data_IF_652725825176
#
_entry.id   IF_652725825176
#
_cell.length_a   1.000
_cell.length_b   1.000
_cell.length_c   1.000
_cell.angle_alpha   90.00
_cell.angle_beta   90.00
_cell.angle_gamma   90.00
#
_symmetry.space_group_name_H-M   'P 1'
#
loop_
_entity.id
_entity.type
_entity.pdbx_description
1 polymer ?
#
# COMPACT_ATOMS: atom_id res chain seq x y z
N UNK A 1 28.43 -6.43 7.78
CA UNK A 1 29.23 -6.88 6.77
C UNK A 1 27.83 -7.13 5.89
N UNK A 2 28.23 -7.37 4.24
CA UNK A 2 26.88 -7.31 3.18
C UNK A 2 27.59 -8.09 2.73
N UNK A 3 26.36 -9.18 2.34
CA UNK A 3 27.00 -10.49 1.32
C UNK A 3 26.27 -10.14 0.06
N UNK A 4 26.50 -10.09 -1.16
CA UNK A 4 25.85 -9.98 -2.45
C UNK A 4 25.61 -11.31 -3.03
N UNK A 5 24.56 -11.40 -3.19
CA UNK A 5 23.99 -13.10 -3.52
C UNK A 5 23.23 -13.37 -4.91
N UNK A 6 24.04 -14.21 -6.07
CA UNK A 6 23.04 -13.94 -7.34
C UNK A 6 22.58 -15.30 -7.30
N UNK A 7 20.85 -15.19 -7.52
CA UNK A 7 19.81 -16.54 -7.94
C UNK A 7 20.24 -16.42 -9.44
N UNK A 8 20.55 -17.76 -9.75
CA UNK A 8 20.50 -18.60 -11.16
C UNK A 8 18.67 -18.66 -11.50
N UNK A 9 17.85 -18.52 -10.66
CA UNK A 9 16.44 -18.55 -10.65
C UNK A 9 15.72 -17.66 -9.88
N UNK A 10 15.16 -16.97 -10.50
CA UNK A 10 14.62 -15.93 -10.14
C UNK A 10 12.92 -16.56 -9.19
N UNK A 11 12.40 -17.67 -9.67
CA UNK A 11 11.12 -18.34 -8.40
C UNK A 11 11.68 -18.71 -7.14
N UNK A 12 13.09 -19.35 -7.09
CA UNK A 12 14.37 -19.21 -6.20
C UNK A 12 14.12 -18.03 -4.97
N UNK A 13 14.80 -17.00 -5.68
CA UNK A 13 14.90 -15.59 -5.54
C UNK A 13 12.97 -15.06 -4.31
N UNK A 14 12.36 -15.41 -5.41
CA UNK A 14 10.88 -15.25 -4.78
C UNK A 14 10.51 -16.33 -3.47
N UNK A 15 10.53 -17.54 -3.69
CA UNK A 15 10.92 -18.31 -2.41
C UNK A 15 11.16 -18.03 -0.88
N UNK A 16 12.33 -17.46 -1.01
CA UNK A 16 13.21 -16.39 -0.22
C UNK A 16 12.68 -15.48 0.57
N UNK A 17 12.25 -14.55 -0.60
CA UNK A 17 11.53 -13.51 -0.33
C UNK A 17 10.05 -13.83 0.68
N UNK A 18 9.60 -14.57 0.24
CA UNK A 18 8.15 -15.13 0.89
C UNK A 18 8.72 -16.03 2.24
N UNK A 19 9.83 -16.02 2.54
CA UNK A 19 10.22 -16.58 3.85
C UNK A 19 11.16 -15.62 5.06
N UNK A 20 11.59 -14.32 4.31
CA UNK A 20 12.38 -13.70 5.05
C UNK A 20 11.46 -13.44 6.46
N UNK A 21 10.06 -13.50 6.83
CA UNK A 21 9.76 -13.56 7.61
C UNK A 21 10.50 -14.07 9.07
N UNK A 22 10.59 -15.25 8.40
CA UNK A 22 11.33 -16.47 9.38
C UNK A 22 12.56 -15.63 10.47
N UNK A 23 13.21 -15.29 9.10
CA UNK A 23 14.14 -14.63 10.08
C UNK A 23 14.47 -13.29 11.11
N UNK A 24 13.15 -13.05 11.15
CA UNK A 24 13.45 -12.01 12.53
C UNK A 24 13.28 -12.61 13.82
N UNK A 25 14.36 -11.31 14.00
CA UNK A 25 15.25 -11.29 15.83
C UNK A 25 16.46 -12.10 15.35
N UNK A 26 16.78 -13.12 14.54
CA UNK A 26 18.40 -12.97 14.28
C UNK A 26 19.26 -11.94 13.74
N UNK A 27 18.90 -10.86 13.64
CA UNK A 27 19.88 -9.68 12.90
C UNK A 27 20.61 -9.76 11.96
N UNK A 28 19.65 -10.85 11.04
CA UNK A 28 19.73 -10.77 9.78
C UNK A 28 18.91 -10.12 9.30
N UNK A 29 19.11 -9.12 7.96
CA UNK A 29 18.38 -8.83 6.95
C UNK A 29 18.69 -8.99 5.47
N UNK A 30 17.12 -9.48 4.85
CA UNK A 30 17.83 -9.77 3.44
C UNK A 30 16.77 -8.59 2.66
N UNK A 31 17.39 -8.17 1.61
CA UNK A 31 16.98 -6.89 0.84
C UNK A 31 17.41 -6.91 -0.93
N UNK A 32 16.58 -6.48 -1.71
CA UNK A 32 16.84 -6.77 -3.00
C UNK A 32 18.29 -5.46 -3.64
N UNK A 33 19.22 -5.88 -3.97
CA UNK A 33 20.41 -5.25 -4.80
C UNK A 33 19.48 -4.51 -5.58
N UNK A 34 18.89 -3.29 -4.90
CA UNK A 34 18.19 -2.40 -6.65
C UNK A 34 19.17 -1.26 -7.04
N UNK A 35 19.34 -0.84 -8.00
CA UNK A 35 19.88 0.61 -8.34
C UNK A 35 19.67 1.43 -7.27
N UNK A 36 19.77 2.75 -7.51
CA UNK A 36 19.90 3.83 -6.50
C UNK A 36 18.22 4.55 -7.44
N UNK A 37 18.11 4.56 -8.50
CA UNK A 37 17.08 5.01 -9.30
C UNK A 37 15.38 4.08 -8.97
N UNK A 38 16.11 2.87 -9.03
CA UNK A 38 15.33 2.04 -8.72
C UNK A 38 14.63 2.25 -6.99
N UNK A 39 15.53 2.28 -6.42
CA UNK A 39 14.98 2.96 -4.92
C UNK A 39 14.43 4.21 -4.54
N UNK A 40 14.96 5.23 -5.57
CA UNK A 40 14.33 6.66 -5.93
C UNK A 40 12.77 6.53 -6.18
N UNK A 41 12.63 5.52 -7.23
CA UNK A 41 10.93 5.42 -7.80
C UNK A 41 10.12 4.62 -6.65
N UNK A 42 10.71 3.34 -5.85
CA UNK A 42 10.21 3.11 -5.06
C UNK A 42 9.96 4.06 -3.63
N UNK A 43 10.85 4.65 -3.56
CA UNK A 43 10.38 5.75 -2.00
C UNK A 43 9.03 6.19 -1.84
N UNK A 44 9.15 7.19 -4.27
CA UNK A 44 7.59 7.61 -4.43
C UNK A 44 6.55 7.09 -4.07
N UNK A 45 6.36 5.37 -4.83
CA UNK A 45 5.46 5.04 -4.57
C UNK A 45 4.99 4.68 -3.36
N UNK A 46 5.65 4.22 -2.94
CA UNK A 46 5.84 3.62 -0.91
C UNK A 46 4.79 5.17 -0.26
N UNK A 47 5.52 6.33 -0.85
CA UNK A 47 4.95 7.43 -0.31
C UNK A 47 3.39 7.83 -0.34
N UNK A 48 3.30 7.60 -1.95
CA UNK A 48 1.83 7.67 -2.16
C UNK A 48 1.13 6.40 -2.10
N UNK A 49 1.40 5.63 -2.17
CA UNK A 49 1.00 3.87 -1.40
C UNK A 49 0.22 4.50 0.17
N UNK A 50 1.42 5.30 1.12
CA UNK A 50 0.89 5.32 2.68
C UNK A 50 -0.33 6.15 2.72
N UNK A 51 -0.11 7.33 1.63
CA UNK A 51 -1.12 8.54 1.58
C UNK A 51 -2.86 8.04 0.97
N UNK A 52 -2.96 7.51 0.00
CA UNK A 52 -3.83 6.55 -0.49
C UNK A 52 -4.65 5.42 0.67
N UNK A 53 -3.67 4.58 1.58
CA UNK A 53 -4.03 3.98 2.79
C UNK A 53 -4.63 5.10 4.09
N UNK A 54 -4.09 6.06 4.29
CA UNK A 54 -4.48 7.17 4.82
C UNK A 54 -6.17 7.29 4.99
N UNK A 55 -6.33 7.20 3.41
CA UNK A 55 -7.73 7.70 2.90
C UNK A 55 -8.64 6.79 2.86
N UNK A 56 -8.37 5.44 3.28
CA UNK A 56 -8.61 4.45 3.12
C UNK A 56 -9.34 3.89 1.72
N UNK A 57 -8.37 4.17 0.75
CA UNK A 57 -8.26 3.57 -0.71
C UNK A 57 -7.47 2.12 -0.58
N UNK A 58 -8.29 1.52 -1.54
CA UNK A 58 -7.68 0.21 -2.03
C UNK A 58 -6.08 0.64 -2.84
N UNK A 59 -5.05 0.50 -2.21
CA UNK A 59 -3.58 0.82 -2.94
C UNK A 59 -2.91 -0.30 -3.02
N UNK A 60 -2.53 -0.85 -3.63
CA UNK A 60 -1.08 -1.60 -3.98
C UNK A 60 0.20 -1.30 -4.50
N UNK A 61 1.64 -1.35 -4.49
CA UNK A 61 2.79 -1.61 -5.59
C UNK A 61 2.19 -2.43 -6.10
N UNK A 62 2.68 -2.65 -7.56
CA UNK A 62 3.06 -3.99 -8.45
C UNK A 62 4.11 -3.67 -9.60
N UNK A 63 5.28 -4.20 -8.99
CA UNK A 63 6.40 -3.70 -9.88
C UNK A 63 6.62 -2.49 -9.32
N UNK A 64 7.06 -1.50 -10.64
CA UNK A 64 7.23 -0.01 -10.66
C UNK A 64 6.19 0.63 -10.72
N UNK A 65 4.76 0.36 -10.77
CA UNK A 65 3.30 1.16 -10.22
C UNK A 65 2.80 0.45 -9.02
N UNK A 66 1.93 2.04 -8.90
CA UNK A 66 1.08 2.43 -8.03
C UNK A 66 0.00 1.68 -8.46
N UNK A 67 -1.01 0.55 -7.82
CA UNK A 67 -2.36 0.60 -8.08
C UNK A 67 -3.27 1.15 -7.14
N UNK A 68 -4.46 2.02 -7.85
CA UNK A 68 -5.62 2.85 -6.83
C UNK A 68 -6.63 2.41 -7.30
N UNK A 69 -7.29 1.79 -6.82
CA UNK A 69 -8.91 0.87 -7.10
C UNK A 69 -8.86 1.11 -8.53
N UNK A 70 -7.95 -0.32 -8.65
CA UNK A 70 -7.88 -0.63 -9.89
C UNK A 70 -7.32 0.24 -11.17
N UNK A 71 -7.16 1.40 -10.94
CA UNK A 71 -6.18 2.16 -11.69
C UNK A 71 -4.38 1.82 -11.41
N UNK A 72 -3.61 2.53 -12.69
CA UNK A 72 -2.26 1.87 -12.51
C UNK A 72 -1.74 3.45 -12.49
N UNK A 73 -0.70 3.70 -11.92
CA UNK A 73 0.16 4.86 -11.79
C UNK A 73 1.43 4.67 -11.49
N UNK A 74 2.33 5.29 -12.55
CA UNK A 74 3.41 5.18 -13.06
C UNK A 74 4.32 6.51 -11.89
N UNK A 75 5.23 6.66 -11.76
CA UNK A 75 5.98 7.56 -10.97
C UNK A 75 6.17 8.72 -11.66
N UNK A 76 6.04 9.24 -13.11
CA UNK A 76 5.69 10.20 -13.67
C UNK A 76 4.23 10.56 -13.70
N UNK A 77 3.39 9.67 -14.00
CA UNK A 77 2.22 10.16 -14.12
C UNK A 77 1.92 10.91 -12.16
N UNK A 78 2.43 10.67 -10.88
CA UNK A 78 2.17 10.95 -9.60
C UNK A 78 2.45 12.51 -9.94
N UNK A 79 3.46 12.79 -10.93
CA UNK A 79 4.38 13.66 -10.55
C UNK A 79 3.75 14.92 -11.30
N UNK A 80 3.18 14.62 -12.50
CA UNK A 80 2.09 14.90 -13.53
C UNK A 80 1.68 15.89 -12.38
N UNK A 81 0.82 14.99 -11.76
CA UNK A 81 -0.55 15.54 -10.85
C UNK A 81 -0.02 16.66 -9.59
N UNK A 82 1.28 16.23 -9.26
CA UNK A 82 1.79 17.43 -7.97
C UNK A 82 1.84 18.38 -8.50
N UNK A 83 2.52 18.90 -10.08
CA UNK A 83 2.53 19.84 -10.52
C UNK A 83 1.66 20.63 -11.03
N UNK A 84 0.41 19.74 -11.62
CA UNK A 84 -0.78 20.17 -11.92
C UNK A 84 -1.35 21.53 -11.22
N UNK A 85 -1.31 20.77 -9.92
CA UNK A 85 -2.36 21.26 -8.82
C UNK A 85 -2.16 22.62 -8.05
N UNK A 86 0.12 22.46 -7.73
CA UNK A 86 0.27 23.76 -7.49
C UNK A 86 0.03 25.09 -8.40
N UNK A 87 -0.08 24.28 -9.44
CA UNK A 87 -0.70 26.16 -10.72
C UNK A 87 -1.62 26.79 -10.60
N UNK A 88 -2.71 26.27 -9.59
CA UNK A 88 -4.40 26.31 -9.44
C UNK A 88 -4.65 27.45 -7.36
N UNK A 89 -3.54 27.30 -6.78
CA UNK A 89 -3.44 28.26 -5.61
C UNK A 89 -2.94 29.87 -5.43
N UNK A 90 -3.71 30.69 -6.52
CA UNK A 90 -3.35 32.22 -6.36
C UNK A 90 -5.11 33.05 -6.13
N UNK A 91 -4.91 33.45 -4.78
CA UNK A 91 -5.72 34.18 -4.43
C UNK A 91 -6.40 33.55 -3.34
N UNK A 92 -6.36 34.13 -1.88
CA UNK A 92 -7.22 34.91 -0.88
C UNK A 92 -6.68 35.44 0.21
N UNK A 93 -5.75 35.97 0.58
CA UNK A 93 -5.04 36.34 1.64
C UNK A 93 -6.29 36.94 3.03
N UNK A 94 -6.29 36.05 4.01
CA UNK A 94 -7.19 36.65 4.75
C UNK A 94 -6.63 36.25 6.41
N UNK A 95 -6.30 37.27 7.27
CA UNK A 95 -5.40 37.80 8.45
C UNK A 95 -6.32 37.40 9.10
N UNK A 96 -6.21 35.89 10.55
CA UNK A 96 -6.67 36.34 11.28
C UNK A 96 -5.27 35.73 12.73
N UNK A 97 -4.83 36.62 13.44
CA UNK A 97 -3.88 36.44 14.52
C UNK A 97 -4.63 35.43 15.24
N UNK A 98 -4.65 34.46 16.06
CA UNK A 98 -4.68 33.79 17.16
C UNK A 98 -3.15 33.08 17.94
N UNK A 99 -2.94 33.69 19.03
CA UNK A 99 -2.18 33.46 19.51
C UNK A 99 -1.88 32.30 20.65
N UNK A 100 -1.42 31.22 20.16
CA UNK A 100 -1.14 30.20 21.74
C UNK A 100 0.05 29.26 21.70
N UNK A 101 0.95 28.85 22.30
CA UNK A 101 1.75 28.65 23.01
C UNK A 101 2.56 27.24 22.48
N UNK A 102 4.23 27.16 22.32
CA UNK A 102 4.87 26.28 22.20
C UNK A 102 4.21 24.70 22.15
N UNK A 103 4.30 23.41 21.45
CA UNK A 103 5.09 22.66 20.93
C UNK A 103 5.44 21.97 20.03
N UNK A 104 6.88 21.67 20.16
CA UNK A 104 7.07 21.11 18.22
C UNK A 104 6.21 20.21 18.14
N UNK A 105 6.08 20.41 16.17
CA UNK A 105 5.47 19.60 15.71
C UNK A 105 6.49 19.35 14.78
N UNK A 106 6.89 18.00 14.26
CA UNK A 106 7.43 17.34 13.04
C UNK A 106 6.47 17.80 11.76
N UNK A 107 6.90 18.79 10.66
CA UNK A 107 6.75 18.72 9.39
C UNK A 107 5.36 18.27 8.97
N UNK A 108 4.49 19.50 8.95
CA UNK A 108 3.10 19.40 8.15
C UNK A 108 3.59 19.55 7.03
N UNK A 109 3.60 19.04 5.55
CA UNK A 109 3.72 19.00 4.47
C UNK A 109 2.35 18.03 4.05
N UNK A 110 1.25 18.18 4.25
CA UNK A 110 0.21 17.17 3.80
C UNK A 110 -1.30 18.14 3.07
N UNK A 111 -1.12 19.35 2.85
CA UNK A 111 -1.97 20.53 2.22
C UNK A 111 -2.45 19.72 1.14
N UNK A 112 -1.56 19.64 0.11
CA UNK A 112 -1.52 19.86 -1.31
C UNK A 112 -2.55 18.23 -1.39
N UNK A 113 -2.33 17.33 -1.23
CA UNK A 113 -2.50 15.72 -1.32
C UNK A 113 -4.07 15.36 -0.96
N UNK A 114 -4.51 16.64 -0.09
CA UNK A 114 -5.98 16.50 0.09
C UNK A 114 -7.32 16.27 -1.16
N UNK A 115 -6.30 17.13 -2.09
CA UNK A 115 -7.58 17.58 -3.04
C UNK A 115 -7.33 16.51 -4.12
N UNK A 116 -6.42 15.61 -4.57
CA UNK A 116 -6.36 14.71 -5.40
C UNK A 116 -7.45 13.53 -5.47
N UNK A 117 -7.88 13.04 -4.03
CA UNK A 117 -8.63 11.92 -3.91
C UNK A 117 -10.12 12.64 -3.95
N UNK A 118 -10.17 13.61 -3.35
CA UNK A 118 -11.48 14.29 -2.98
C UNK A 118 -12.47 14.61 -4.07
N UNK A 119 -11.54 14.72 -5.80
CA UNK A 119 -12.75 14.75 -6.50
C UNK A 119 -12.89 13.33 -7.04
N UNK A 120 -12.25 12.12 -7.16
CA UNK A 120 -12.82 11.06 -7.00
C UNK A 120 -14.11 10.63 -5.95
N UNK A 121 -13.96 10.78 -5.12
CA UNK A 121 -15.07 10.17 -4.08
C UNK A 121 -16.39 10.65 -4.69
N UNK A 122 -16.70 12.11 -4.89
CA UNK A 122 -17.90 12.57 -5.55
C UNK A 122 -18.94 12.18 -6.83
N UNK A 123 -18.50 10.80 -7.37
CA UNK A 123 -19.01 10.88 -8.77
C UNK A 123 -19.71 8.83 -8.23
N UNK A 124 -19.61 8.12 -7.08
CA UNK A 124 -20.65 7.35 -7.26
C UNK A 124 -21.67 7.30 -5.59
N UNK A 125 -22.04 8.53 -5.19
CA UNK A 125 -23.29 8.68 -4.20
C UNK A 125 -24.76 8.38 -4.69
N UNK A 126 -25.09 7.82 -6.59
CA UNK A 126 -26.09 8.11 -6.97
C UNK A 126 -26.59 7.23 -7.59
N UNK A 127 -26.18 5.51 -7.47
CA UNK A 127 -26.18 4.32 -8.21
C UNK A 127 -25.77 2.80 -7.38
N UNK A 128 -26.26 2.79 -6.43
CA UNK A 128 -26.51 1.38 -5.56
C UNK A 128 -27.28 1.03 -4.53
N UNK A 129 -28.73 1.86 -4.71
CA UNK A 129 -29.43 1.51 -3.70
C UNK A 129 -30.37 0.32 -5.03
N UNK A 130 -30.05 -0.53 -4.95
CA UNK A 130 -31.08 -1.96 -5.30
C UNK A 130 -30.31 -3.21 -5.78
N UNK A 131 -29.38 -3.80 -5.13
CA UNK A 131 -29.28 -5.19 -4.59
C UNK A 131 -29.61 -5.77 -3.58
N UNK A 132 -30.33 -5.65 -2.89
CA UNK A 132 -30.47 -6.19 -1.38
C UNK A 132 -31.41 -7.61 -2.04
N UNK A 133 -31.37 -8.76 -1.49
CA UNK A 133 -31.50 -10.15 -1.80
C UNK A 133 -31.78 -11.17 -2.51
N UNK A 134 -31.37 -12.27 -2.13
CA UNK A 134 -30.89 -13.74 -2.61
C UNK A 134 -29.06 -13.82 -2.84
N UNK A 135 -28.53 -14.22 -1.52
CA UNK A 135 -28.81 -15.79 -1.47
C UNK A 135 -28.65 -16.51 -0.42
N UNK A 136 -29.57 -16.77 1.10
CA UNK A 136 -29.11 -17.87 1.37
C UNK A 136 -30.33 -19.34 1.25
N UNK A 137 -29.22 -20.09 1.81
CA UNK A 137 -29.67 -21.94 1.42
C UNK A 137 -27.75 -22.49 0.69
N UNK A 138 -26.73 -23.46 1.07
CA UNK A 138 -27.20 -24.34 1.55
C UNK A 138 -26.42 -24.45 3.19
N UNK A 139 -26.71 -25.20 3.83
CA UNK A 139 -26.17 -26.25 5.12
C UNK A 139 -25.74 -27.42 4.43
N UNK A 140 -24.58 -27.80 4.76
CA UNK A 140 -24.36 -28.71 5.50
C UNK A 140 -22.80 -29.40 6.19
N UNK A 141 -23.13 -29.50 7.41
CA UNK A 141 -22.22 -30.76 7.97
C UNK A 141 -21.37 -31.59 7.49
N UNK A 142 -19.76 -30.69 7.80
CA UNK A 142 -18.96 -31.93 7.59
C UNK A 142 -17.72 -32.31 8.48
N UNK A 143 -17.60 -33.06 9.52
CA UNK A 143 -16.71 -33.50 10.89
C UNK A 143 -17.00 -34.81 10.92
N UNK A 144 -15.75 -35.73 11.47
CA UNK A 144 -14.55 -35.55 10.85
C UNK A 144 -14.34 -37.46 10.44
N UNK A 145 -12.80 -37.90 10.15
CA UNK A 145 -12.40 -39.10 10.09
C UNK A 145 -11.04 -38.90 10.77
N UNK A 146 -11.10 -39.31 11.60
CA UNK A 146 -9.34 -39.62 12.64
C UNK A 146 -8.93 -40.53 12.07
N UNK A 147 -7.48 -40.92 11.53
CA UNK A 147 -6.91 -41.85 10.99
C UNK A 147 -6.30 -42.29 12.15
N UNK A 148 -6.39 -43.15 12.62
CA UNK A 148 -6.37 -44.55 13.86
C UNK A 148 -4.48 -44.63 13.57
N UNK A 149 -3.82 -44.25 14.64
CA UNK A 149 -2.35 -45.25 14.85
C UNK A 149 -2.52 -46.63 14.87
N UNK A 150 -1.73 -47.25 14.02
CA UNK A 150 -1.02 -48.22 13.79
C UNK A 150 0.20 -48.24 14.94
N UNK A 151 0.29 -49.20 16.23
CA UNK A 151 1.28 -49.82 16.81
C UNK A 151 1.72 -50.60 16.12
N UNK A 152 3.49 -50.52 16.02
CA UNK A 152 4.09 -51.90 15.04
C UNK A 152 4.79 -52.48 17.26
N UNK A 153 3.99 -53.45 17.38
CA UNK A 153 4.64 -54.34 18.60
C UNK A 153 6.26 -54.89 18.23
N UNK A 154 7.03 -55.02 18.58
CA UNK A 154 7.88 -55.88 19.07
C UNK A 154 8.85 -56.65 17.94
#
# INVERSE_FOLDING_TARGET
>A
MHLILEFISFLKKQEIYKNIKKLKGTGVAIANDASYEDRTKQRILVHHLKEAKIQNLSARIKGFSLEIEDKLYTVEDLKELEESLVSSSDSEEGDIETKVHSRCQRGSTSSSVNAIISSHSAEKKELSKKVSQKSKKYNAHYSPKTRSSKQIKK
#
